data_IF_478490264932
#
_entry.id   IF_478490264932
#
_cell.length_a   1.000
_cell.length_b   1.000
_cell.length_c   1.000
_cell.angle_alpha   90.00
_cell.angle_beta   90.00
_cell.angle_gamma   90.00
#
_symmetry.space_group_name_H-M   'P 1'
#
loop_
_entity.id
_entity.type
_entity.pdbx_description
1 polymer ?
#
# COMPACT_ATOMS: atom_id res chain seq x y z
N UNK A 1 20.15 -27.44 -21.31
CA UNK A 1 20.68 -26.74 -20.24
C UNK A 1 20.41 -25.81 -19.39
N UNK A 2 20.01 -24.49 -20.35
CA UNK A 2 19.95 -23.22 -20.03
C UNK A 2 18.40 -23.09 -19.61
N UNK A 3 16.95 -23.81 -20.24
CA UNK A 3 16.00 -23.77 -20.07
C UNK A 3 15.32 -24.73 -18.93
N UNK A 4 16.17 -25.59 -18.26
CA UNK A 4 16.14 -26.40 -17.19
C UNK A 4 16.27 -25.50 -16.09
N UNK A 5 17.54 -24.88 -16.20
CA UNK A 5 17.87 -24.06 -15.09
C UNK A 5 16.78 -22.39 -14.96
N UNK A 6 16.52 -22.55 -15.81
CA UNK A 6 15.15 -21.15 -16.10
C UNK A 6 13.90 -21.12 -15.47
N UNK A 7 13.72 -22.89 -15.85
CA UNK A 7 12.67 -23.16 -15.07
C UNK A 7 12.62 -23.50 -13.44
N UNK A 8 14.08 -24.14 -13.18
CA UNK A 8 14.23 -24.14 -11.58
C UNK A 8 14.04 -22.50 -10.94
N UNK A 9 14.88 -21.49 -11.69
CA UNK A 9 15.03 -20.48 -11.07
C UNK A 9 13.65 -19.55 -11.20
N UNK A 10 12.31 -19.99 -11.95
CA UNK A 10 11.06 -19.69 -12.09
C UNK A 10 10.04 -20.39 -10.44
N UNK A 11 10.26 -21.39 -10.69
CA UNK A 11 9.65 -22.25 -9.48
C UNK A 11 10.65 -21.54 -7.96
N UNK A 12 11.94 -21.60 -8.04
CA UNK A 12 12.35 -21.46 -7.02
C UNK A 12 11.81 -20.32 -6.22
N UNK A 13 12.07 -19.24 -7.32
CA UNK A 13 11.40 -17.74 -7.36
C UNK A 13 9.73 -17.79 -6.73
N UNK A 14 9.17 -18.33 -7.57
CA UNK A 14 7.66 -18.57 -7.33
C UNK A 14 7.04 -19.09 -5.64
N UNK A 15 7.66 -20.46 -5.46
CA UNK A 15 7.69 -20.81 -4.49
C UNK A 15 8.24 -19.92 -3.38
N UNK A 16 9.43 -19.36 -3.36
CA UNK A 16 9.95 -17.95 -2.30
C UNK A 16 8.70 -17.03 -1.70
N UNK A 17 8.27 -16.37 -3.22
CA UNK A 17 7.34 -15.64 -3.27
C UNK A 17 6.37 -16.04 -2.66
N UNK A 18 5.69 -17.38 -2.87
CA UNK A 18 4.62 -17.65 -2.44
C UNK A 18 4.30 -17.84 -0.77
N UNK A 19 5.86 -17.99 -0.14
CA UNK A 19 6.20 -18.72 1.38
C UNK A 19 6.40 -17.80 1.84
N UNK A 20 6.97 -16.84 1.76
CA UNK A 20 7.54 -15.80 2.41
C UNK A 20 6.75 -14.18 2.71
N UNK A 21 5.66 -14.03 2.08
CA UNK A 21 5.75 -13.10 1.77
C UNK A 21 5.76 -11.64 1.53
N UNK A 22 7.58 -11.74 0.26
CA UNK A 22 8.00 -10.79 -0.10
C UNK A 22 7.79 -9.62 -0.48
N UNK A 23 6.17 -9.16 -0.83
CA UNK A 23 5.92 -8.07 -1.51
C UNK A 23 5.62 -7.05 0.03
N UNK A 24 5.02 -7.31 0.90
CA UNK A 24 5.19 -6.82 2.18
C UNK A 24 6.71 -6.49 2.75
N UNK A 25 7.73 -8.08 2.72
CA UNK A 25 9.00 -7.42 3.24
C UNK A 25 9.59 -6.31 1.98
N UNK A 26 8.92 -6.40 0.98
CA UNK A 26 9.61 -5.08 0.01
C UNK A 26 9.66 -3.85 0.23
N UNK A 27 8.19 -3.90 0.70
CA UNK A 27 7.54 -2.64 0.92
C UNK A 27 7.84 -1.71 2.43
N UNK A 28 7.74 -2.84 3.06
CA UNK A 28 8.80 -2.56 4.48
C UNK A 28 10.55 -2.12 4.16
N UNK A 29 11.06 -2.11 3.77
CA UNK A 29 12.14 -2.13 3.38
C UNK A 29 12.25 -0.94 2.27
N UNK A 30 11.22 -0.60 1.21
CA UNK A 30 11.13 0.18 0.73
C UNK A 30 10.87 1.89 1.14
N UNK A 31 9.80 1.66 2.14
CA UNK A 31 9.37 2.55 3.23
C UNK A 31 10.88 3.10 4.04
N UNK A 32 12.11 2.27 4.97
CA UNK A 32 12.94 2.11 5.17
C UNK A 32 14.09 3.07 4.64
N UNK A 33 14.00 2.79 3.08
CA UNK A 33 14.57 3.55 2.28
C UNK A 33 14.50 5.22 1.81
N UNK A 34 12.89 5.59 1.78
CA UNK A 34 12.70 6.69 2.25
C UNK A 34 13.29 7.85 3.03
N UNK A 35 13.66 7.12 4.14
CA UNK A 35 14.05 7.38 5.33
C UNK A 35 15.60 8.35 5.05
N UNK A 36 16.52 8.19 4.24
CA UNK A 36 17.76 7.93 3.51
C UNK A 36 17.84 9.39 2.62
N UNK A 37 16.72 9.53 2.19
CA UNK A 37 16.57 10.79 1.29
C UNK A 37 17.12 10.76 0.08
N UNK A 38 16.78 11.51 -0.89
CA UNK A 38 16.55 11.59 -2.80
C UNK A 38 18.51 11.33 -2.92
N UNK A 39 18.90 11.87 -2.17
CA UNK A 39 20.19 11.54 -2.29
C UNK A 39 21.04 10.70 -2.00
N UNK A 40 20.71 9.62 -1.78
CA UNK A 40 21.07 7.95 -1.20
C UNK A 40 20.06 7.32 -2.60
N UNK A 41 21.14 6.26 -3.32
CA UNK A 41 20.84 5.57 -4.44
C UNK A 41 19.39 4.64 -4.18
N UNK A 42 19.21 3.93 -3.15
CA UNK A 42 18.21 3.16 -2.33
C UNK A 42 17.00 3.66 -2.37
N UNK A 43 17.01 5.18 -2.18
CA UNK A 43 15.71 5.80 -2.29
C UNK A 43 14.67 6.00 -4.10
N UNK A 44 16.11 6.11 -5.03
CA UNK A 44 15.12 5.88 -6.36
C UNK A 44 14.94 4.40 -6.45
N UNK A 45 15.67 3.23 -5.94
CA UNK A 45 15.15 1.35 -6.29
C UNK A 45 13.86 2.05 -5.41
N UNK A 46 13.58 2.03 -4.28
CA UNK A 46 11.93 2.06 -3.21
C UNK A 46 11.33 3.01 -4.45
N UNK A 47 11.31 4.18 -4.84
CA UNK A 47 10.41 4.65 -5.64
C UNK A 47 10.09 3.34 -6.86
N UNK A 48 10.86 2.78 -7.64
CA UNK A 48 10.41 1.47 -8.57
C UNK A 48 9.72 0.71 -7.96
N UNK A 49 10.29 0.20 -6.52
CA UNK A 49 8.95 -0.42 -5.68
C UNK A 49 7.59 -0.17 -5.96
N UNK A 50 7.45 1.15 -5.06
CA UNK A 50 6.03 1.60 -4.90
C UNK A 50 5.53 2.02 -6.22
N UNK A 51 6.42 2.09 -7.34
CA UNK A 51 5.71 1.96 -8.69
C UNK A 51 5.56 0.65 -9.23
N UNK A 52 5.79 -0.03 -9.31
CA UNK A 52 5.26 -1.49 -9.80
C UNK A 52 4.06 -1.93 -8.85
N UNK A 53 4.00 -2.08 -7.33
CA UNK A 53 2.95 -1.76 -6.59
C UNK A 53 1.86 -1.16 -6.60
N UNK A 54 2.04 -0.12 -6.96
CA UNK A 54 0.76 0.93 -7.74
C UNK A 54 0.17 0.57 -9.10
N UNK A 55 0.82 0.38 -9.61
CA UNK A 55 0.92 -0.31 -10.95
C UNK A 55 -0.23 -1.77 -10.61
N UNK A 56 0.42 -2.51 -10.14
CA UNK A 56 -0.61 -3.98 -9.75
C UNK A 56 -1.43 -3.62 -8.91
N UNK A 57 -1.86 -2.57 -8.08
CA UNK A 57 -3.02 -2.53 -7.73
C UNK A 57 -4.05 -1.39 -8.54
N UNK A 58 -3.81 -0.87 -9.38
CA UNK A 58 -4.28 -0.48 -10.48
C UNK A 58 -4.97 -1.69 -11.49
N UNK A 59 -4.55 -2.51 -11.69
CA UNK A 59 -4.20 -3.52 -13.06
C UNK A 59 -5.10 -4.46 -12.22
N UNK A 60 -5.28 -5.09 -11.01
CA UNK A 60 -5.71 -6.03 -10.24
C UNK A 60 -7.48 -5.66 -9.21
N UNK A 61 -7.05 -4.53 -8.98
CA UNK A 61 -8.39 -4.15 -8.19
C UNK A 61 -8.71 -2.51 -8.54
N UNK A 62 -8.66 -2.26 -9.98
CA UNK A 62 -9.01 -1.10 -11.04
C UNK A 62 -10.21 -0.02 -9.88
N UNK A 63 -11.32 -0.77 -9.65
CA UNK A 63 -12.43 -0.30 -9.19
C UNK A 63 -12.21 0.47 -7.68
N UNK A 64 -11.37 -0.49 -6.77
CA UNK A 64 -11.15 -0.23 -5.69
C UNK A 64 -10.01 1.05 -5.35
N UNK A 65 -8.88 0.86 -6.12
CA UNK A 65 -8.02 1.80 -6.24
C UNK A 65 -8.99 3.17 -6.95
N UNK A 66 -9.70 3.50 -7.50
CA UNK A 66 -10.77 4.74 -7.76
C UNK A 66 -11.51 5.15 -6.75
N UNK A 67 -11.56 3.97 -6.45
CA UNK A 67 -12.67 4.83 -5.37
C UNK A 67 -12.01 5.15 -4.61
N UNK A 68 -10.60 4.71 -3.69
CA UNK A 68 -9.71 5.20 -2.44
C UNK A 68 -9.27 6.32 -2.94
N UNK A 69 -8.88 6.58 -4.28
CA UNK A 69 -8.43 7.83 -4.57
C UNK A 69 -9.67 8.94 -4.74
N UNK A 70 -10.63 8.72 -4.91
CA UNK A 70 -11.62 9.12 -4.92
C UNK A 70 -12.08 9.97 -3.34
N UNK A 71 -11.98 9.04 -2.10
CA UNK A 71 -12.20 8.68 -0.87
C UNK A 71 -11.51 10.09 -0.54
N UNK A 72 -9.74 9.68 -0.45
CA UNK A 72 -8.54 10.57 -0.48
C UNK A 72 -8.80 12.01 -0.90
N UNK A 73 -9.46 12.60 -1.90
CA UNK A 73 -9.77 13.62 -2.59
C UNK A 73 -10.92 14.12 -1.46
N UNK A 74 -12.05 13.42 -1.21
CA UNK A 74 -13.19 13.95 -0.57
C UNK A 74 -12.68 13.96 1.02
N UNK A 75 -12.14 13.51 1.73
CA UNK A 75 -11.69 13.73 3.19
C UNK A 75 -10.78 14.72 3.13
N UNK A 76 -9.81 15.42 2.23
CA UNK A 76 -9.43 16.86 2.53
C UNK A 76 -10.87 17.67 2.17
N UNK A 77 -11.55 17.80 2.54
CA UNK A 77 -12.54 18.64 2.43
C UNK A 77 -13.34 18.47 3.54
N UNK A 78 -13.31 17.16 4.77
CA UNK A 78 -13.75 16.98 5.65
C UNK A 78 -13.80 18.10 6.70
N UNK A 79 -14.62 18.54 7.43
CA UNK A 79 -14.72 19.83 8.42
C UNK A 79 -14.06 18.56 9.74
N UNK A 80 -12.81 19.96 9.97
CA UNK A 80 -12.14 19.64 11.08
C UNK A 80 -13.14 19.23 12.22
N UNK A 81 -13.02 18.30 12.77
CA UNK A 81 -13.87 17.19 13.84
C UNK A 81 -13.86 18.37 15.15
N UNK A 82 -14.54 18.98 15.28
CA UNK A 82 -15.50 19.61 16.66
C UNK A 82 -15.79 19.15 17.84
N UNK A 83 -15.15 19.17 18.96
CA UNK A 83 -15.31 19.04 20.34
C UNK A 83 -16.31 18.97 20.75
N UNK A 84 -17.58 18.15 20.85
CA UNK A 84 -18.86 18.06 21.11
C UNK A 84 -18.83 18.04 22.37
N UNK A 85 -19.06 18.78 24.04
CA UNK A 85 -18.93 18.83 25.57
C UNK A 85 -20.41 17.94 25.76
N UNK A 86 -21.23 17.71 24.78
CA UNK A 86 -22.24 17.40 24.91
C UNK A 86 -22.58 15.86 24.44
N UNK A 87 -21.60 15.33 24.23
CA UNK A 87 -21.51 14.02 23.13
C UNK A 87 -22.36 13.26 23.63
N UNK A 88 -22.07 13.01 25.28
CA UNK A 88 -22.38 11.76 26.14
C UNK A 88 -24.54 11.88 25.80
N UNK A 89 -25.27 13.05 25.76
CA UNK A 89 -26.09 12.71 26.48
C UNK A 89 -27.21 13.12 24.48
N UNK A 90 -26.79 13.62 23.55
CA UNK A 90 -27.09 13.05 22.06
C UNK A 90 -26.87 11.15 21.78
N UNK A 91 -26.25 10.99 22.54
CA UNK A 91 -26.32 9.31 21.89
C UNK A 91 -27.13 8.57 22.84
N UNK A 92 -27.85 9.05 23.88
CA UNK A 92 -29.04 8.25 24.58
C UNK A 92 -30.43 9.05 24.10
N UNK A 93 -30.20 10.09 23.34
CA UNK A 93 -31.56 10.77 22.23
C UNK A 93 -32.14 9.92 21.41
N UNK A 94 -31.07 8.73 20.69
CA UNK A 94 -31.76 8.47 19.60
C UNK A 94 -32.78 7.22 19.77
N UNK A 95 -33.63 7.41 19.45
CA UNK A 95 -35.12 6.86 19.12
C UNK A 95 -35.29 5.28 18.49
N UNK A 96 -35.61 4.46 19.74
CA UNK A 96 -35.57 3.27 18.89
C UNK A 96 -36.42 2.96 17.74
#
# INVERSE_FOLDING_TARGET
>A
MTAALVAAAALAAGYGLGRYRPGTRCLDWAEGALDKGRRHPAWWVAQLVFAVALAWTWTVHPRRSAANVRAWRKDRTAPTPVYDPNWAQHRTEEPK
#
